data_IF_445416079600
#
_entry.id   IF_445416079600
#
_cell.length_a   1.000
_cell.length_b   1.000
_cell.length_c   1.000
_cell.angle_alpha   90.00
_cell.angle_beta   90.00
_cell.angle_gamma   90.00
#
_symmetry.space_group_name_H-M   'P 1'
#
loop_
_entity.id
_entity.type
_entity.pdbx_description
1 polymer ?
#
# COMPACT_ATOMS: atom_id res chain seq x y z
N UNK A 1 -37.95 43.12 -59.82
CA UNK A 1 -37.16 42.09 -59.63
C UNK A 1 -36.09 42.48 -58.35
N UNK A 2 -36.89 41.84 -57.08
CA UNK A 2 -36.69 41.43 -55.38
C UNK A 2 -35.55 40.22 -55.42
N UNK A 3 -34.00 40.47 -55.40
CA UNK A 3 -32.90 39.21 -54.94
C UNK A 3 -33.02 38.65 -53.77
N UNK A 4 -33.81 37.86 -53.43
CA UNK A 4 -33.78 37.25 -52.02
C UNK A 4 -32.14 36.45 -51.55
N UNK A 5 -31.91 37.37 -50.81
CA UNK A 5 -30.49 36.72 -50.08
C UNK A 5 -30.86 35.67 -49.32
N UNK A 6 -30.21 34.19 -49.23
CA UNK A 6 -30.41 33.31 -48.31
C UNK A 6 -28.50 33.34 -48.26
N UNK A 7 -28.85 33.47 -46.56
CA UNK A 7 -27.69 33.44 -45.69
C UNK A 7 -27.78 31.97 -45.49
N UNK A 8 -26.92 31.27 -45.89
CA UNK A 8 -26.88 30.25 -45.21
C UNK A 8 -25.98 30.09 -43.71
N UNK A 9 -26.61 30.36 -42.93
CA UNK A 9 -25.15 30.01 -41.22
C UNK A 9 -25.14 28.38 -41.47
N UNK A 10 -23.55 28.59 -41.51
CA UNK A 10 -22.71 27.28 -41.30
C UNK A 10 -22.29 26.70 -39.81
N UNK A 11 -23.31 26.08 -39.28
CA UNK A 11 -22.92 25.86 -37.91
C UNK A 11 -21.72 24.84 -38.00
N UNK A 12 -20.32 25.78 -37.31
CA UNK A 12 -19.31 24.56 -37.70
C UNK A 12 -19.43 23.86 -35.64
N UNK A 13 -19.66 23.16 -35.98
CA UNK A 13 -19.93 21.95 -34.28
C UNK A 13 -18.05 21.69 -34.37
N UNK A 14 -17.61 22.13 -33.60
CA UNK A 14 -16.73 22.29 -32.94
C UNK A 14 -16.83 20.79 -32.15
N UNK A 15 -16.63 19.20 -32.51
CA UNK A 15 -16.00 18.11 -32.28
C UNK A 15 -15.53 18.36 -31.69
N UNK A 16 -15.24 18.92 -30.45
CA UNK A 16 -13.89 18.48 -29.06
C UNK A 16 -13.66 17.28 -29.26
N UNK A 17 -13.01 16.38 -30.30
CA UNK A 17 -12.51 15.15 -30.25
C UNK A 17 -11.92 14.74 -28.50
N UNK A 18 -12.51 14.67 -27.81
CA UNK A 18 -11.80 14.20 -26.62
C UNK A 18 -10.69 12.77 -27.11
N UNK A 19 -9.71 12.71 -26.83
CA UNK A 19 -8.77 11.84 -27.27
C UNK A 19 -8.63 11.02 -25.74
N UNK A 20 -9.46 10.15 -25.86
CA UNK A 20 -9.44 9.26 -24.19
C UNK A 20 -7.75 8.64 -24.53
N UNK A 21 -7.43 9.38 -23.31
CA UNK A 21 -5.96 9.29 -22.98
C UNK A 21 -5.62 7.89 -22.29
N UNK A 22 -4.55 7.24 -22.87
CA UNK A 22 -4.51 6.05 -21.99
C UNK A 22 -3.77 6.36 -20.66
N UNK A 23 -4.57 6.14 -19.45
CA UNK A 23 -3.41 5.66 -17.99
C UNK A 23 -3.18 4.50 -17.83
N UNK A 24 -1.97 4.49 -17.43
CA UNK A 24 -1.64 3.08 -16.91
C UNK A 24 -1.50 3.12 -15.51
N UNK A 25 -2.18 2.32 -14.77
CA UNK A 25 -2.06 1.95 -13.61
C UNK A 25 -1.31 0.99 -13.02
N UNK A 26 -0.04 1.25 -12.16
CA UNK A 26 0.40 0.17 -11.67
C UNK A 26 0.42 0.06 -10.17
N UNK A 27 0.22 -1.52 -9.76
CA UNK A 27 0.25 -1.91 -8.54
C UNK A 27 1.48 -3.49 -8.14
N UNK A 28 1.78 -3.08 -7.00
CA UNK A 28 2.71 -4.54 -6.83
C UNK A 28 1.76 -5.76 -6.16
N UNK A 29 1.98 -7.20 -6.76
CA UNK A 29 1.22 -8.17 -6.33
C UNK A 29 1.15 -8.29 -5.11
N UNK A 30 0.18 -9.24 -4.55
CA UNK A 30 0.00 -9.07 -3.10
C UNK A 30 -1.43 -8.41 -2.48
N UNK A 31 -1.48 -7.76 -0.97
CA UNK A 31 -2.54 -7.24 -0.93
C UNK A 31 -2.81 -5.95 -1.82
N UNK A 32 -1.73 -4.74 -1.62
CA UNK A 32 -1.90 -3.65 -2.79
C UNK A 32 -3.13 -3.99 -3.85
N UNK A 33 -2.70 -5.21 -4.64
CA UNK A 33 -3.23 -5.44 -5.69
C UNK A 33 -4.99 -6.06 -5.57
N UNK A 34 -5.47 -6.41 -4.32
CA UNK A 34 -6.66 -6.18 -4.11
C UNK A 34 -7.24 -5.59 -3.79
N UNK A 35 -6.76 -4.07 -3.52
CA UNK A 35 -7.58 -3.03 -3.57
C UNK A 35 -8.71 -2.62 -4.85
N UNK A 36 -7.74 -3.39 -5.87
CA UNK A 36 -7.71 -2.84 -7.29
C UNK A 36 -9.39 -3.89 -7.98
N UNK A 37 -9.53 -5.11 -7.34
CA UNK A 37 -10.06 -6.18 -7.58
C UNK A 37 -11.16 -6.04 -8.59
N UNK A 38 -12.27 -5.15 -7.91
CA UNK A 38 -13.22 -4.51 -9.21
C UNK A 38 -13.17 -4.05 -10.22
N UNK A 39 -12.14 -3.24 -9.84
CA UNK A 39 -11.58 -1.90 -11.26
C UNK A 39 -11.12 -2.71 -12.11
N UNK A 40 -9.91 -3.62 -11.79
CA UNK A 40 -9.14 -4.20 -12.61
C UNK A 40 -10.04 -5.73 -13.66
N UNK A 41 -11.29 -5.97 -12.81
CA UNK A 41 -12.15 -7.02 -13.60
C UNK A 41 -13.36 -6.07 -14.51
N UNK A 42 -13.74 -4.54 -13.66
CA UNK A 42 -14.81 -4.05 -15.00
C UNK A 42 -14.34 -2.56 -15.00
N UNK A 43 -13.67 -1.67 -14.74
CA UNK A 43 -13.52 -0.29 -14.77
C UNK A 43 -12.39 -0.41 -16.43
N UNK A 44 -12.17 -1.06 -17.09
CA UNK A 44 -11.38 -0.42 -18.83
C UNK A 44 -11.28 0.74 -19.29
N UNK A 45 -13.05 1.81 -18.57
CA UNK A 45 -12.42 3.26 -18.70
C UNK A 45 -13.32 3.98 -17.79
N UNK A 46 -12.61 5.12 -17.46
CA UNK A 46 -13.22 5.95 -16.13
C UNK A 46 -13.08 7.37 -16.51
N UNK A 47 -14.43 8.06 -16.87
CA UNK A 47 -14.51 9.20 -17.43
C UNK A 47 -13.87 9.81 -18.40
N UNK A 48 -14.25 8.61 -19.42
CA UNK A 48 -13.80 8.92 -20.85
C UNK A 48 -11.80 8.53 -21.38
N UNK A 49 -11.13 8.73 -19.98
CA UNK A 49 -10.12 8.05 -20.55
C UNK A 49 -10.09 6.05 -20.46
N UNK A 50 -9.16 5.33 -21.28
CA UNK A 50 -9.12 4.50 -21.13
C UNK A 50 -7.94 3.99 -19.77
N UNK A 51 -8.15 3.02 -19.21
CA UNK A 51 -7.45 2.54 -17.92
C UNK A 51 -6.30 1.04 -18.31
N UNK A 52 -5.21 1.08 -18.20
CA UNK A 52 -4.33 -0.02 -18.33
C UNK A 52 -3.61 -0.50 -17.34
N UNK A 53 -4.42 -1.88 -16.25
CA UNK A 53 -3.87 -2.01 -14.98
C UNK A 53 -2.63 -3.07 -15.36
N UNK A 54 -1.82 -2.52 -15.00
CA UNK A 54 -0.30 -3.68 -14.55
C UNK A 54 -0.20 -3.81 -12.87
N UNK A 55 -0.03 -5.53 -12.98
CA UNK A 55 -0.17 -5.65 -11.73
C UNK A 55 1.40 -6.52 -11.47
N UNK A 56 2.65 -5.85 -10.89
CA UNK A 56 3.67 -6.01 -10.92
C UNK A 56 3.90 -7.40 -9.88
N UNK A 57 4.86 -8.46 -10.33
CA UNK A 57 5.41 -9.10 -9.45
C UNK A 57 5.79 -9.09 -8.39
N UNK A 58 6.61 -7.98 -7.68
CA UNK A 58 7.08 -7.47 -6.26
C UNK A 58 6.77 -5.94 -6.78
N UNK A 59 7.29 -5.84 -5.28
CA UNK A 59 8.05 -4.12 -5.25
C UNK A 59 8.78 -3.77 -5.97
N UNK A 60 9.83 -4.22 -6.52
CA UNK A 60 11.10 -4.17 -6.70
C UNK A 60 10.88 -3.91 -8.48
N UNK A 61 10.07 -4.67 -9.14
CA UNK A 61 9.75 -4.78 -10.75
C UNK A 61 9.33 -3.54 -10.54
N UNK A 62 7.91 -3.48 -9.95
CA UNK A 62 6.94 -1.71 -9.77
C UNK A 62 8.30 -0.85 -9.20
N UNK A 63 9.33 -0.51 -8.83
CA UNK A 63 10.33 0.29 -8.68
C UNK A 63 10.81 0.61 -10.01
N UNK A 64 11.51 -0.65 -10.25
CA UNK A 64 11.66 -0.23 -11.86
C UNK A 64 10.85 0.78 -12.76
N UNK A 65 9.59 -0.07 -12.93
CA UNK A 65 8.86 1.20 -13.68
C UNK A 65 8.57 2.28 -13.66
N UNK A 66 8.65 2.73 -12.05
CA UNK A 66 8.73 3.94 -11.74
C UNK A 66 9.06 4.98 -12.00
N UNK A 67 10.54 4.52 -11.62
CA UNK A 67 12.04 5.08 -11.87
C UNK A 67 11.94 5.53 -13.26
N UNK A 68 11.49 4.50 -14.28
CA UNK A 68 11.00 4.85 -15.41
C UNK A 68 10.28 6.40 -16.36
N UNK A 69 9.19 6.35 -14.98
CA UNK A 69 7.51 7.04 -15.18
C UNK A 69 6.68 6.61 -16.01
N UNK A 70 6.99 5.34 -16.05
CA UNK A 70 6.26 4.48 -16.90
C UNK A 70 4.52 4.50 -16.40
N UNK A 71 4.72 4.24 -14.95
CA UNK A 71 3.01 4.63 -13.90
C UNK A 71 2.50 6.00 -14.16
N UNK A 72 1.23 6.33 -14.41
CA UNK A 72 1.18 7.51 -14.00
C UNK A 72 -0.26 7.66 -12.65
N UNK A 73 -0.76 6.43 -12.72
CA UNK A 73 -0.93 6.20 -11.33
C UNK A 73 -0.32 4.86 -10.69
N UNK A 74 0.00 4.65 -9.21
CA UNK A 74 0.29 3.35 -8.81
C UNK A 74 -0.07 3.38 -7.23
N UNK A 75 0.25 2.10 -7.03
CA UNK A 75 -0.24 2.00 -5.36
C UNK A 75 1.43 1.04 -5.79
N UNK A 76 2.23 2.03 -4.49
CA UNK A 76 3.71 2.08 -3.83
C UNK A 76 3.78 1.37 -2.82
N UNK A 77 5.13 1.03 -1.76
CA UNK A 77 5.49 1.01 -0.59
C UNK A 77 5.64 2.70 -0.31
N UNK A 78 4.92 3.15 0.87
CA UNK A 78 4.94 4.78 1.42
C UNK A 78 5.91 5.48 1.55
N UNK A 79 7.27 4.27 1.79
CA UNK A 79 8.88 5.18 1.92
C UNK A 79 9.47 5.33 0.08
N UNK A 80 8.83 4.26 -0.38
CA UNK A 80 8.94 4.68 -1.99
C UNK A 80 8.31 6.01 -2.57
N UNK A 81 7.14 6.34 -2.08
CA UNK A 81 6.38 7.51 -2.47
C UNK A 81 7.31 8.62 -1.91
N UNK A 82 7.89 8.91 -0.97
CA UNK A 82 9.07 9.82 -0.92
C UNK A 82 9.92 10.18 -1.45
N UNK A 83 10.35 8.84 -1.92
CA UNK A 83 11.75 8.42 -2.50
C UNK A 83 11.63 9.18 -4.21
N UNK A 84 10.26 8.76 -4.61
CA UNK A 84 10.03 9.62 -6.20
C UNK A 84 9.96 10.87 -5.78
N UNK A 85 9.32 11.86 -4.67
CA UNK A 85 9.57 13.10 -4.85
C UNK A 85 10.74 13.61 -4.34
N UNK A 86 11.57 13.08 -3.61
CA UNK A 86 12.49 13.55 -3.63
C UNK A 86 13.98 13.31 -4.77
N UNK A 87 13.58 12.59 -5.54
CA UNK A 87 14.22 12.49 -7.41
C UNK A 87 13.10 13.38 -8.07
N UNK A 88 12.70 14.11 -7.87
CA UNK A 88 11.61 15.00 -8.56
C UNK A 88 10.99 14.44 -10.31
N UNK A 89 10.40 13.50 -9.56
CA UNK A 89 9.59 12.43 -10.04
C UNK A 89 8.42 12.67 -10.60
N UNK A 90 7.68 13.89 -9.80
CA UNK A 90 6.54 15.51 -9.86
C UNK A 90 5.39 13.84 -9.73
N UNK A 91 5.48 13.01 -8.60
CA UNK A 91 4.69 12.20 -7.91
C UNK A 91 4.14 12.65 -6.71
N UNK A 92 2.72 13.13 -6.70
CA UNK A 92 2.07 13.38 -5.60
C UNK A 92 1.29 12.57 -4.61
N UNK A 93 1.44 12.39 -3.21
CA UNK A 93 0.12 11.30 -2.38
C UNK A 93 -1.27 11.53 -2.77
N UNK A 94 -2.29 10.53 -3.32
CA UNK A 94 -3.61 10.36 -2.83
C UNK A 94 -3.99 10.41 -1.73
N UNK A 95 -3.66 9.42 -1.53
CA UNK A 95 -3.86 8.86 -0.25
C UNK A 95 -3.48 7.36 0.39
N UNK A 96 -3.98 6.86 1.08
CA UNK A 96 -3.02 5.49 1.64
C UNK A 96 -3.82 4.51 1.25
N UNK A 97 -4.14 3.28 0.56
CA UNK A 97 -4.51 2.09 0.53
C UNK A 97 -4.63 0.66 1.14
N UNK A 98 -3.61 1.01 2.31
CA UNK A 98 -2.92 -0.08 2.74
C UNK A 98 -2.22 0.16 4.22
N UNK A 99 -2.37 -0.08 5.54
CA UNK A 99 -2.21 0.31 6.62
C UNK A 99 -1.44 -0.83 7.01
N UNK A 100 -0.59 -0.76 8.00
CA UNK A 100 0.36 -1.40 8.71
C UNK A 100 -0.37 -2.78 9.19
N UNK A 101 0.68 -4.25 8.21
CA UNK A 101 -0.06 -5.16 8.32
C UNK A 101 0.93 -6.24 8.77
N UNK A 102 1.95 -6.05 10.12
CA UNK A 102 3.10 -6.61 10.51
C UNK A 102 2.77 -7.10 12.06
N UNK A 103 2.92 -8.39 12.94
CA UNK A 103 2.54 -9.17 13.25
C UNK A 103 3.74 -9.47 14.29
N UNK A 104 3.43 -9.96 15.40
CA UNK A 104 4.64 -10.40 16.07
C UNK A 104 4.29 -12.14 16.51
N UNK A 105 4.73 -13.03 16.12
CA UNK A 105 3.66 -14.32 16.20
C UNK A 105 5.02 -15.53 17.36
N UNK A 106 4.88 -16.31 17.86
CA UNK A 106 5.45 -17.39 18.62
C UNK A 106 4.93 -18.72 19.02
N UNK A 107 5.96 -19.33 19.18
CA UNK A 107 5.30 -20.92 19.42
C UNK A 107 5.03 -20.72 20.83
N UNK A 108 4.78 -19.80 21.58
CA UNK A 108 4.22 -19.81 23.11
C UNK A 108 3.13 -18.51 23.50
N UNK A 109 2.14 -18.25 23.52
CA UNK A 109 1.50 -16.72 23.87
C UNK A 109 2.56 -16.40 24.92
N UNK A 110 2.72 -14.89 24.59
CA UNK A 110 3.32 -13.59 25.39
C UNK A 110 2.37 -12.92 24.95
N UNK A 111 2.04 -12.09 26.03
CA UNK A 111 1.18 -11.21 26.67
C UNK A 111 1.77 -9.83 26.71
N UNK A 112 2.89 -9.60 27.23
CA UNK A 112 3.46 -8.44 27.00
C UNK A 112 4.84 -8.17 26.20
N UNK A 113 4.78 -6.80 25.46
CA UNK A 113 6.19 -6.80 24.99
C UNK A 113 7.97 -7.00 25.72
N UNK A 114 7.44 -6.48 27.33
CA UNK A 114 8.75 -6.40 28.06
C UNK A 114 9.06 -8.28 28.14
N UNK A 115 7.99 -9.08 27.29
CA UNK A 115 8.57 -10.52 27.72
C UNK A 115 9.09 -11.08 26.37
N UNK A 116 9.75 -10.11 25.29
CA UNK A 116 10.73 -10.21 24.85
C UNK A 116 11.67 -9.95 25.02
N UNK A 117 12.32 -9.75 25.80
CA UNK A 117 13.42 -9.23 26.70
C UNK A 117 14.05 -11.13 26.72
N UNK A 118 15.64 -10.90 26.34
CA UNK A 118 16.76 -11.87 26.09
C UNK A 118 15.56 -12.95 25.37
N UNK A 119 15.11 -12.40 24.30
CA UNK A 119 14.62 -13.90 23.18
C UNK A 119 15.72 -13.04 21.85
N UNK A 120 14.91 -13.99 21.07
CA UNK A 120 15.69 -13.89 19.49
C UNK A 120 14.08 -13.98 18.73
N UNK A 121 13.99 -12.58 17.86
CA UNK A 121 13.28 -12.39 16.72
C UNK A 121 13.79 -12.50 15.49
N UNK A 122 13.04 -13.08 14.48
CA UNK A 122 13.55 -13.27 13.12
C UNK A 122 12.40 -12.11 12.14
N UNK A 123 12.79 -11.41 11.56
CA UNK A 123 12.62 -10.66 10.64
C UNK A 123 13.00 -10.14 9.21
N UNK A 124 12.57 -9.36 8.22
CA UNK A 124 13.42 -9.44 7.14
C UNK A 124 13.43 -8.25 6.98
N UNK A 125 14.24 -7.45 5.81
CA UNK A 125 14.04 -6.30 5.06
C UNK A 125 15.19 -5.51 6.21
N UNK A 126 16.00 -5.52 6.56
CA UNK A 126 17.33 -4.84 7.15
C UNK A 126 16.85 -3.53 7.10
N UNK A 127 16.71 -2.29 7.91
CA UNK A 127 17.06 -0.83 7.57
C UNK A 127 15.58 -0.57 6.40
N UNK A 128 14.52 -1.19 6.51
CA UNK A 128 13.64 -0.93 5.89
C UNK A 128 12.28 -1.26 6.93
N UNK A 129 11.04 -1.13 5.98
CA UNK A 129 9.92 -0.89 6.74
C UNK A 129 9.31 -1.92 7.89
N UNK A 130 9.77 -3.50 7.81
CA UNK A 130 9.71 -4.39 8.47
C UNK A 130 10.74 -4.54 9.60
N UNK A 131 11.74 -3.81 9.34
CA UNK A 131 12.90 -3.52 10.57
C UNK A 131 12.55 -2.74 10.93
N UNK A 132 12.41 -1.50 10.69
CA UNK A 132 12.48 -0.11 11.25
C UNK A 132 11.10 0.12 12.31
N UNK A 133 9.99 -0.25 11.61
CA UNK A 133 8.93 -0.75 12.64
C UNK A 133 8.61 -1.38 13.79
N UNK A 134 9.05 -2.58 13.64
CA UNK A 134 10.10 -3.40 15.00
C UNK A 134 10.56 -2.48 15.77
N UNK A 135 11.78 -2.43 15.16
CA UNK A 135 12.57 -1.38 16.23
C UNK A 135 12.20 -0.48 17.08
N UNK A 136 11.61 0.46 16.28
CA UNK A 136 10.99 1.41 16.38
C UNK A 136 10.03 1.49 17.81
N UNK A 137 9.13 0.35 17.91
CA UNK A 137 7.75 -0.10 18.87
C UNK A 137 8.79 -1.03 20.04
N UNK A 138 10.05 -1.58 19.89
CA UNK A 138 10.45 -2.16 20.82
C UNK A 138 11.35 -1.07 21.63
N UNK A 139 12.20 0.32 21.38
CA UNK A 139 12.70 0.49 21.87
C UNK A 139 11.60 2.00 22.90
N UNK A 140 10.69 2.47 21.99
CA UNK A 140 9.89 2.93 22.69
C UNK A 140 8.90 2.51 23.61
N UNK A 141 8.93 1.07 23.97
CA UNK A 141 8.28 0.24 25.06
C UNK A 141 10.12 -0.64 25.89
N UNK A 142 11.17 0.60 26.04
CA UNK A 142 12.11 0.29 26.94
C UNK A 142 12.68 -1.42 26.41
N UNK A 143 12.83 -1.54 25.63
CA UNK A 143 13.78 -2.39 25.02
C UNK A 143 14.78 -2.49 24.29
N UNK A 144 16.33 -2.38 25.09
CA UNK A 144 17.48 -2.31 24.50
C UNK A 144 17.93 -3.07 22.92
N UNK A 145 17.73 -2.69 22.04
CA UNK A 145 17.66 -3.28 20.61
C UNK A 145 19.52 -3.81 20.73
N UNK A 146 20.24 -3.49 21.30
CA UNK A 146 21.54 -4.13 21.66
C UNK A 146 21.79 -5.27 22.53
N UNK A 147 21.27 -5.07 23.64
CA UNK A 147 21.28 -5.76 24.96
C UNK A 147 19.92 -6.97 25.28
N UNK A 148 18.61 -6.27 24.86
CA UNK A 148 18.01 -7.01 25.65
C UNK A 148 16.94 -7.88 24.44
N UNK A 149 17.72 -7.38 23.14
CA UNK A 149 16.77 -8.73 22.24
C UNK A 149 17.47 -8.96 21.12
N UNK A 150 17.91 -9.95 20.21
CA UNK A 150 18.54 -10.23 19.18
C UNK A 150 17.68 -10.45 18.08
N UNK A 151 17.75 -9.49 16.81
CA UNK A 151 16.89 -9.79 15.79
C UNK A 151 17.79 -10.64 14.86
N UNK A 152 17.43 -11.13 14.38
CA UNK A 152 17.92 -12.28 13.19
C UNK A 152 17.45 -11.72 11.95
N UNK A 153 18.12 -11.37 10.91
CA UNK A 153 17.33 -11.15 9.05
C UNK A 153 17.27 -12.49 8.35
N UNK A 154 16.49 -12.63 7.92
CA UNK A 154 16.20 -13.70 6.42
C UNK A 154 16.41 -12.66 5.70
N UNK A 155 16.85 -13.18 4.06
CA UNK A 155 16.71 -12.17 3.11
C UNK A 155 15.26 -12.08 2.32
N UNK A 156 14.18 -12.58 2.70
CA UNK A 156 13.11 -12.50 1.98
C UNK A 156 11.89 -13.04 3.08
N UNK A 157 10.96 -12.38 3.54
CA UNK A 157 9.87 -12.74 4.32
C UNK A 157 9.38 -14.24 4.04
N UNK A 158 9.21 -14.49 3.08
CA UNK A 158 8.88 -15.71 2.53
C UNK A 158 9.39 -17.15 3.29
N UNK A 159 10.50 -16.64 4.04
CA UNK A 159 11.97 -17.68 4.71
C UNK A 159 10.91 -17.60 6.19
N UNK A 160 10.16 -17.15 6.76
CA UNK A 160 10.05 -16.53 8.30
C UNK A 160 8.78 -17.88 8.31
N UNK A 161 7.80 -18.42 7.32
CA UNK A 161 7.04 -19.69 7.82
C UNK A 161 7.54 -20.55 8.04
N UNK A 162 8.43 -21.27 6.79
CA UNK A 162 9.06 -22.81 7.09
C UNK A 162 10.11 -22.39 8.21
N UNK A 163 10.65 -21.59 8.83
CA UNK A 163 11.62 -21.32 9.83
C UNK A 163 10.95 -21.75 10.74
N UNK A 164 9.49 -20.63 11.23
CA UNK A 164 8.89 -20.98 12.24
C UNK A 164 8.18 -22.41 12.28
N UNK A 165 7.80 -22.88 11.72
CA UNK A 165 7.06 -24.63 11.38
C UNK A 165 7.80 -25.86 11.32
N UNK A 166 9.56 -25.15 11.39
CA UNK A 166 10.88 -26.08 11.53
C UNK A 166 11.17 -26.12 12.94
N UNK A 167 10.39 -25.31 13.75
CA UNK A 167 11.26 -24.34 15.00
C UNK A 167 12.58 -23.49 15.17
N UNK A 168 13.38 -23.11 14.31
CA UNK A 168 14.49 -22.47 13.98
C UNK A 168 13.71 -21.36 14.54
N UNK A 169 13.11 -20.40 13.86
CA UNK A 169 12.66 -19.23 14.50
C UNK A 169 11.48 -19.56 15.15
N UNK A 170 11.65 -19.08 16.71
CA UNK A 170 10.27 -19.26 17.53
C UNK A 170 9.47 -18.03 17.64
N UNK A 171 10.32 -16.82 17.20
CA UNK A 171 9.60 -15.72 17.68
C UNK A 171 9.90 -15.01 15.97
N UNK A 172 8.55 -14.54 15.41
CA UNK A 172 8.67 -13.76 13.72
C UNK A 172 8.13 -12.40 14.06
N UNK A 173 8.49 -11.78 13.28
CA UNK A 173 7.77 -10.45 12.76
C UNK A 173 7.63 -10.71 11.01
N UNK A 174 6.05 -11.40 11.13
CA UNK A 174 5.71 -11.48 9.68
C UNK A 174 3.93 -10.21 9.34
N UNK A 175 4.68 -10.29 7.93
CA UNK A 175 2.42 -9.48 7.86
C UNK A 175 2.11 -10.44 6.82
N UNK A 176 0.67 -9.97 6.72
CA UNK A 176 -0.05 -10.61 5.63
C UNK A 176 0.56 -10.07 4.34
N UNK A 177 -0.02 -11.12 3.49
CA UNK A 177 -0.59 -12.31 3.70
C UNK A 177 -0.30 -13.51 4.44
N UNK A 178 1.14 -13.79 4.46
CA UNK A 178 1.61 -15.08 5.03
C UNK A 178 1.78 -15.32 6.78
N UNK A 179 0.87 -14.20 7.44
CA UNK A 179 0.13 -14.79 8.50
C UNK A 179 -0.77 -15.54 8.62
N UNK A 180 -1.75 -15.27 8.00
CA UNK A 180 -2.89 -16.06 7.51
C UNK A 180 -2.49 -17.82 6.99
N UNK A 181 -1.59 -17.56 6.07
CA UNK A 181 -1.25 -18.81 5.36
C UNK A 181 -0.43 -19.66 6.26
N UNK A 182 0.43 -18.57 7.54
CA UNK A 182 0.70 -19.68 8.73
C UNK A 182 -0.08 -20.26 9.37
N UNK A 183 -0.53 -19.95 10.08
CA UNK A 183 -1.81 -20.04 10.69
C UNK A 183 -2.66 -21.22 10.74
N UNK A 184 -2.81 -21.12 9.15
CA UNK A 184 -3.61 -22.30 8.26
C UNK A 184 -2.93 -23.51 8.45
N UNK A 185 -1.40 -23.57 8.05
CA UNK A 185 -0.59 -24.69 8.06
C UNK A 185 0.08 -25.07 9.46
N UNK A 186 0.06 -23.99 10.75
CA UNK A 186 0.27 -24.13 11.65
C UNK A 186 -0.27 -23.82 12.95
N UNK A 187 -1.00 -24.99 13.59
CA UNK A 187 -2.43 -24.67 14.36
C UNK A 187 -1.33 -23.77 16.07
N UNK A 188 -0.54 -24.06 16.02
CA UNK A 188 0.68 -23.73 17.37
C UNK A 188 0.60 -22.12 17.46
N UNK A 189 0.75 -21.73 16.23
CA UNK A 189 1.54 -20.16 16.20
C UNK A 189 0.42 -19.48 16.64
N UNK A 190 0.82 -18.91 17.47
CA UNK A 190 0.43 -17.41 18.89
C UNK A 190 0.62 -16.25 17.97
N UNK A 191 -0.47 -15.25 17.50
CA UNK A 191 -0.59 -14.05 17.01
C UNK A 191 -0.44 -13.30 18.30
N UNK A 192 0.63 -12.59 18.82
CA UNK A 192 0.82 -11.84 19.96
C UNK A 192 0.75 -10.80 19.91
N UNK A 193 0.94 -9.92 18.80
CA UNK A 193 0.88 -8.49 18.47
C UNK A 193 0.70 -8.38 17.20
N UNK A 194 -0.40 -7.15 17.36
CA UNK A 194 -0.37 -6.46 15.73
C UNK A 194 0.57 -5.16 16.01
N UNK A 195 1.42 -5.00 15.14
CA UNK A 195 2.46 -3.46 15.44
C UNK A 195 1.77 -2.24 14.89
N UNK A 196 0.63 -2.88 14.23
CA UNK A 196 -0.30 -1.39 13.74
C UNK A 196 -1.01 -0.69 14.69
N UNK A 197 -1.49 -1.67 15.61
CA UNK A 197 -2.54 -1.21 16.78
C UNK A 197 -1.65 -0.63 17.72
N UNK A 198 -0.31 -1.22 18.02
CA UNK A 198 0.64 -0.44 18.84
C UNK A 198 1.67 0.49 18.37
N UNK A 199 1.50 0.74 17.19
CA UNK A 199 1.67 2.36 16.44
C UNK A 199 0.75 3.31 16.74
N UNK A 200 -0.65 2.84 16.22
CA UNK A 200 -1.51 3.90 16.73
C UNK A 200 -1.56 4.44 17.90
N UNK A 201 -1.53 3.61 18.79
CA UNK A 201 -1.17 3.89 20.80
C UNK A 201 -0.14 4.55 21.04
N UNK A 202 0.80 4.59 19.89
CA UNK A 202 2.11 5.64 20.82
C UNK A 202 2.01 6.76 19.84
N UNK A 203 1.74 6.69 18.47
CA UNK A 203 1.75 8.17 18.13
C UNK A 203 0.66 8.71 17.97
N UNK A 204 -0.71 8.24 18.85
CA UNK A 204 -2.37 8.87 18.67
C UNK A 204 -2.57 8.88 17.63
N UNK A 205 -2.71 8.21 16.58
CA UNK A 205 -3.11 8.15 15.04
C UNK A 205 -4.07 7.20 14.81
N UNK A 206 -5.10 7.73 13.99
CA UNK A 206 -6.47 6.87 14.31
C UNK A 206 -6.23 5.44 13.11
N UNK A 207 -5.26 5.64 12.07
CA UNK A 207 -4.99 4.56 11.17
C UNK A 207 -4.24 3.56 11.37
N UNK A 208 -2.78 4.52 12.01
CA UNK A 208 -1.31 3.70 11.68
C UNK A 208 -0.50 3.90 11.19
N UNK A 209 0.59 3.23 10.64
CA UNK A 209 1.61 3.61 9.89
C UNK A 209 1.02 3.48 8.42
N UNK A 210 1.40 4.43 7.37
CA UNK A 210 1.02 3.95 5.69
C UNK A 210 1.68 3.19 5.43
N UNK A 211 1.47 2.00 4.64
CA UNK A 211 2.19 0.56 4.26
C UNK A 211 2.40 0.96 2.96
N UNK A 212 1.16 1.13 2.17
CA UNK A 212 1.04 0.95 0.63
C UNK A 212 0.15 2.56 0.28
N UNK A 213 1.01 3.08 -0.45
CA UNK A 213 0.47 4.58 -0.85
C UNK A 213 -0.26 4.65 -2.17
N UNK A 214 -1.09 5.22 -2.76
CA UNK A 214 -1.64 5.46 -4.18
C UNK A 214 -0.55 7.20 -4.37
N UNK A 215 -0.20 6.65 -5.23
CA UNK A 215 0.52 8.12 -6.00
C UNK A 215 -0.36 8.69 -7.23
N UNK A 216 0.45 9.76 -7.78
CA UNK A 216 -0.38 10.49 -9.52
C UNK A 216 0.97 11.04 -9.61
N UNK A 217 1.07 10.96 -10.95
CA UNK A 217 1.77 12.26 -12.08
C UNK A 217 1.19 13.28 -11.44
N UNK A 218 1.94 14.35 -10.88
CA UNK A 218 1.47 15.67 -10.57
C UNK A 218 0.27 16.30 -12.09
N UNK A 219 0.97 15.96 -12.84
CA UNK A 219 0.24 16.86 -14.42
C UNK A 219 -0.89 15.98 -14.79
N UNK A 220 -1.61 15.09 -14.06
CA UNK A 220 -2.44 14.33 -14.55
C UNK A 220 -3.82 14.88 -13.34
N UNK A 221 -3.35 15.12 -12.09
CA UNK A 221 -4.11 15.60 -11.19
C UNK A 221 -4.36 17.17 -11.25
N UNK A 222 -3.50 17.87 -11.62
CA UNK A 222 -3.30 19.15 -12.04
C UNK A 222 -4.19 19.42 -13.44
N UNK A 223 -4.69 18.18 -14.51
CA UNK A 223 -4.78 18.56 -15.82
C UNK A 223 -6.26 18.30 -15.50
N UNK A 224 -6.80 16.85 -15.13
CA UNK A 224 -7.69 15.98 -15.09
C UNK A 224 -8.04 15.66 -13.54
N UNK A 225 -8.97 16.72 -12.51
CA UNK A 225 -9.10 16.66 -11.51
C UNK A 225 -10.58 15.77 -11.57
N UNK A 226 -11.05 15.83 -12.51
CA UNK A 226 -12.63 14.81 -12.28
C UNK A 226 -12.50 13.62 -12.91
N UNK A 227 -11.04 13.83 -13.62
CA UNK A 227 -10.94 11.74 -13.42
C UNK A 227 -10.44 11.58 -12.66
N UNK A 228 -9.49 11.99 -11.51
CA UNK A 228 -8.78 11.70 -10.28
C UNK A 228 -10.19 11.33 -9.73
N UNK A 229 -11.12 12.52 -9.24
CA UNK A 229 -12.21 12.06 -8.25
C UNK A 229 -13.16 11.01 -8.60
N UNK A 230 -13.20 10.78 -9.99
CA UNK A 230 -13.91 9.20 -10.11
C UNK A 230 -13.03 8.16 -9.95
N UNK A 231 -12.03 8.21 -10.47
CA UNK A 231 -11.02 7.15 -9.90
C UNK A 231 -10.95 6.63 -9.02
N UNK A 232 -11.02 7.43 -7.58
CA UNK A 232 -11.49 7.94 -5.82
C UNK A 232 -12.22 6.98 -5.80
N UNK A 233 -13.02 7.26 -6.31
CA UNK A 233 -14.86 6.81 -6.12
C UNK A 233 -14.78 5.18 -6.89
N UNK A 234 -14.11 5.01 -7.71
CA UNK A 234 -14.32 2.98 -7.90
C UNK A 234 -13.44 2.98 -7.22
N UNK A 235 -12.45 3.33 -6.81
CA UNK A 235 -11.63 2.73 -5.52
C UNK A 235 -11.92 1.92 -4.57
N UNK A 236 -12.44 3.31 -3.88
CA UNK A 236 -13.90 2.99 -2.11
C UNK A 236 -14.35 1.83 -3.24
N UNK A 237 -15.31 1.94 -3.81
CA UNK A 237 -16.04 0.66 -4.32
C UNK A 237 -15.28 -0.24 -4.46
N UNK A 238 -14.03 -0.44 -4.79
CA UNK A 238 -13.24 -1.83 -5.48
C UNK A 238 -13.01 -2.52 -3.46
N UNK A 239 -12.71 -1.53 -2.81
CA UNK A 239 -12.42 -1.90 -1.91
C UNK A 239 -13.51 -2.55 -0.89
N UNK A 240 -14.83 -1.89 -0.90
CA UNK A 240 -15.99 -2.04 -0.27
C UNK A 240 -16.76 -3.71 -1.07
N UNK A 241 -16.29 -3.65 -2.35
CA UNK A 241 -16.67 -4.79 -2.97
C UNK A 241 -16.05 -6.57 -2.27
N UNK A 242 -14.52 -6.14 -2.27
CA UNK A 242 -13.97 -6.60 -1.68
C UNK A 242 -14.18 -7.29 0.01
N UNK A 243 -14.38 -6.25 0.80
CA UNK A 243 -15.09 -6.67 2.21
C UNK A 243 -16.48 -7.44 2.44
N UNK A 244 -17.40 -7.03 1.26
CA UNK A 244 -18.87 -7.04 0.84
C UNK A 244 -18.64 -8.88 0.54
N UNK A 245 -20.16 -9.12 0.10
CA UNK A 245 -20.03 -10.88 0.14
C UNK A 245 -21.35 -11.08 -1.45
N UNK A 246 -20.34 -10.30 -2.42
CA UNK A 246 -20.56 -11.13 -3.48
C UNK A 246 -19.86 -12.18 -4.42
N UNK A 247 -20.62 -13.05 -5.17
CA UNK A 247 -20.48 -14.00 -5.40
C UNK A 247 -19.29 -14.30 -6.50
N UNK A 248 -19.40 -13.28 -6.85
CA UNK A 248 -18.30 -13.28 -7.81
C UNK A 248 -17.04 -12.68 -7.34
N UNK A 249 -16.67 -12.37 -6.00
CA UNK A 249 -15.65 -12.00 -5.23
C UNK A 249 -13.86 -12.66 -5.91
N UNK A 250 -14.14 -14.09 -5.15
CA UNK A 250 -12.94 -15.35 -5.68
C UNK A 250 -12.57 -15.53 -6.67
N UNK A 251 -13.62 -15.09 -7.53
CA UNK A 251 -13.42 -15.09 -9.04
C UNK A 251 -12.74 -13.93 -9.44
N UNK A 252 -13.05 -12.66 -8.97
CA UNK A 252 -11.93 -11.67 -9.40
C UNK A 252 -10.87 -11.14 -8.63
N UNK A 253 -10.44 -11.86 -7.67
CA UNK A 253 -9.62 -12.22 -6.79
C UNK A 253 -8.27 -13.41 -7.79
N UNK A 254 -8.76 -14.24 -8.03
CA UNK A 254 -8.46 -15.29 -8.68
C UNK A 254 -7.58 -14.44 -10.08
N UNK A 255 -8.87 -13.93 -10.92
CA UNK A 255 -8.18 -13.13 -12.29
C UNK A 255 -7.27 -12.03 -12.18
N UNK A 256 -6.79 -11.57 -10.74
CA UNK A 256 -5.69 -10.53 -10.78
C UNK A 256 -4.61 -11.77 -10.85
N UNK A 257 -4.37 -12.67 -11.00
CA UNK A 257 -3.01 -13.71 -10.95
C UNK A 257 -1.94 -13.43 -10.24
N UNK A 258 -2.65 -13.38 -8.72
CA UNK A 258 -1.59 -12.84 -7.86
C UNK A 258 -1.13 -13.83 -6.92
N UNK A 259 -0.30 -14.19 -6.05
CA UNK A 259 0.20 -15.32 -4.95
C UNK A 259 -0.45 -15.09 -3.60
N UNK A 260 -2.02 -15.17 -3.91
CA UNK A 260 -2.70 -15.76 -2.28
C UNK A 260 -3.21 -16.73 -1.89
N UNK A 261 -3.03 -17.09 -1.13
CA UNK A 261 -3.76 -18.53 -0.63
C UNK A 261 -5.45 -18.22 -0.59
N UNK A 262 -6.20 -18.39 -1.45
CA UNK A 262 -7.49 -18.28 -1.46
C UNK A 262 -8.59 -19.65 -0.08
N UNK A 263 -7.73 -20.22 0.65
CA UNK A 263 -8.61 -21.11 1.80
C UNK A 263 -8.45 -20.38 2.76
N UNK A 264 -7.71 -19.57 2.84
CA UNK A 264 -7.46 -18.04 3.82
C UNK A 264 -7.92 -17.12 3.29
N UNK A 265 -8.58 -16.44 1.89
CA UNK A 265 -8.86 -14.78 2.00
C UNK A 265 -9.46 -14.20 2.94
N UNK A 266 -10.67 -14.79 3.61
CA UNK A 266 -11.27 -13.80 4.75
C UNK A 266 -10.18 -13.72 5.76
N UNK A 267 -9.35 -14.64 6.46
CA UNK A 267 -8.58 -14.77 7.08
C UNK A 267 -7.61 -13.57 6.84
N UNK A 268 -7.54 -13.53 5.81
CA UNK A 268 -6.14 -12.44 5.06
C UNK A 268 -6.67 -10.81 5.53
N UNK A 269 -8.42 -10.39 4.77
CA UNK A 269 -8.85 -9.40 4.80
C UNK A 269 -9.01 -9.07 5.97
N UNK A 270 -9.24 -9.81 6.91
CA UNK A 270 -9.44 -9.32 8.30
C UNK A 270 -8.82 -8.57 9.20
N UNK A 271 -7.53 -8.98 8.72
CA UNK A 271 -5.48 -8.62 9.57
C UNK A 271 -4.97 -7.57 8.26
N UNK A 272 -5.42 -7.44 6.54
CA UNK A 272 -4.68 -6.95 5.97
C UNK A 272 -4.63 -5.32 6.28
N UNK A 273 -5.80 -4.87 6.53
CA UNK A 273 -5.96 -2.97 7.10
C UNK A 273 -5.66 -2.49 5.56
N UNK A 274 -6.57 -3.36 4.52
CA UNK A 274 -6.85 -2.71 3.56
C UNK A 274 -7.91 -1.52 3.47
N UNK A 275 -7.46 -0.68 3.67
CA UNK A 275 -8.60 1.12 3.30
C UNK A 275 -8.04 1.82 2.68
N UNK A 276 -8.92 2.68 2.00
CA UNK A 276 -8.63 4.08 1.07
C UNK A 276 -8.88 5.36 1.76
N UNK A 277 -7.66 5.96 2.32
CA UNK A 277 -7.90 7.03 3.45
C UNK A 277 -7.48 8.18 2.61
N UNK A 278 -7.90 9.13 1.88
CA UNK A 278 -7.31 10.17 1.48
C UNK A 278 -6.67 10.65 2.16
N UNK A 279 -5.46 11.74 1.17
CA UNK A 279 -4.32 12.21 2.29
C UNK A 279 -4.53 13.29 3.00
N UNK A 280 -5.95 13.90 2.81
CA UNK A 280 -6.57 15.59 3.85
C UNK A 280 -7.13 14.71 5.08
N UNK A 281 -6.91 13.43 5.27
CA UNK A 281 -7.77 13.03 6.10
C UNK A 281 -6.53 11.62 7.00
N UNK A 282 -5.33 12.41 6.67
CA UNK A 282 -4.13 11.04 7.27
C UNK A 282 -2.97 11.88 6.86
N UNK A 283 -2.89 12.88 6.73
CA UNK A 283 -1.11 13.77 6.77
C UNK A 283 -0.95 13.99 8.02
N UNK A 284 -0.76 13.50 9.00
CA UNK A 284 -0.62 12.75 10.65
C UNK A 284 0.48 11.70 10.71
N UNK A 285 -0.17 10.53 9.88
CA UNK A 285 0.22 9.25 9.92
C UNK A 285 1.69 9.65 8.90
N UNK A 286 1.51 10.21 7.70
CA UNK A 286 2.67 10.18 6.88
C UNK A 286 4.19 10.85 7.84
N UNK A 287 3.32 11.73 8.61
CA UNK A 287 5.05 12.51 9.40
C UNK A 287 5.21 11.89 9.91
N UNK A 288 4.70 11.09 10.97
CA UNK A 288 4.91 10.31 12.29
C UNK A 288 5.81 9.33 11.08
N UNK A 289 5.25 8.62 10.39
CA UNK A 289 6.10 7.31 10.10
C UNK A 289 7.15 8.12 9.08
N UNK A 290 6.97 9.21 8.25
CA UNK A 290 8.68 9.17 7.87
C UNK A 290 9.69 10.07 8.64
N UNK A 291 9.10 10.69 9.80
CA UNK A 291 10.42 11.01 10.71
C UNK A 291 10.83 9.89 11.49
N UNK A 292 10.01 8.86 11.81
CA UNK A 292 10.74 7.56 12.69
C UNK A 292 11.62 6.95 11.30
N UNK A 293 11.21 6.89 10.13
CA UNK A 293 11.74 6.14 8.86
C UNK A 293 13.10 6.98 9.23
N UNK A 294 13.11 8.30 8.93
CA UNK A 294 14.60 9.46 8.92
C UNK A 294 15.14 9.10 9.98
N UNK A 295 14.90 8.52 10.98
CA UNK A 295 15.74 8.84 12.29
C UNK A 295 16.67 7.62 12.18
N UNK A 296 16.09 6.48 11.67
CA UNK A 296 16.55 5.07 11.30
C UNK A 296 17.51 5.16 10.28
N UNK A 297 17.13 5.45 9.06
CA UNK A 297 17.64 5.48 7.79
C UNK A 297 17.24 6.83 7.36
N UNK A 298 17.58 7.20 6.79
CA UNK A 298 16.75 8.76 5.82
C UNK A 298 17.08 7.87 4.44
N UNK A 299 18.14 7.38 4.14
CA UNK A 299 18.18 6.64 2.95
C UNK A 299 16.80 5.99 2.01
N UNK A 300 15.99 5.43 3.34
CA UNK A 300 14.81 4.63 2.83
C UNK A 300 13.65 6.11 1.71
N UNK A 301 13.55 7.35 2.25
CA UNK A 301 13.02 8.30 1.77
C UNK A 301 13.34 8.50 1.00
N UNK A 302 15.09 8.70 0.33
CA UNK A 302 15.28 9.43 -0.50
C UNK A 302 16.58 10.47 0.01
N UNK A 303 16.63 10.33 1.41
CA UNK A 303 17.70 11.51 1.70
C UNK A 303 17.44 12.13 2.71
N UNK A 304 16.27 12.91 2.96
CA UNK A 304 15.08 13.68 3.72
C UNK A 304 14.28 13.69 3.82
N UNK A 305 13.26 13.61 4.86
CA UNK A 305 11.98 13.84 4.91
C UNK A 305 11.02 15.04 3.64
N UNK A 306 10.38 14.44 3.06
CA UNK A 306 9.57 15.15 1.96
C UNK A 306 8.52 16.26 2.70
N UNK A 307 8.55 17.42 2.15
CA UNK A 307 7.96 18.99 2.12
C UNK A 307 6.61 18.50 1.93
N UNK A 308 5.38 19.19 2.22
CA UNK A 308 4.32 19.44 2.47
C UNK A 308 3.94 19.07 0.73
N UNK A 309 4.70 19.61 -0.17
CA UNK A 309 4.00 19.72 -1.46
C UNK A 309 4.10 18.14 -1.97
N UNK A 310 4.00 17.28 -1.38
CA UNK A 310 4.16 15.75 -1.45
C UNK A 310 2.93 15.49 -1.54
N UNK A 311 2.23 15.82 -0.71
CA UNK A 311 0.67 15.59 -0.81
C UNK A 311 0.14 16.38 -1.33
N UNK A 312 -1.29 15.67 -2.14
CA UNK A 312 -2.18 16.14 -3.63
C UNK A 312 -3.17 17.40 -2.46
N UNK A 313 -3.13 18.76 -3.19
CA UNK A 313 -4.38 19.22 -3.00
C UNK A 313 -5.70 19.20 -3.65
N UNK A 314 -6.78 19.21 -3.22
CA UNK A 314 -8.10 18.25 -3.81
C UNK A 314 -8.30 20.02 -3.78
N UNK A 315 -8.74 20.63 -4.91
CA UNK A 315 -9.88 21.94 -5.54
C UNK A 315 -11.11 21.51 -5.07
#
# INVERSE_FOLDING_TARGET
MRKKFIFVMFLFCFTISLFAKNIKVLTPSGLPALSLVKMVNENKQIAGNNIEYKIEKNSDALVVDMLKREGDIAIVPSNFAAQLYNKNLDYVILGTVGWGSFYIVSDKKITSLKELKNKQIYTFGRGLTPDIVLRNILLNNGINLENDIKINYVTSGNELPPLFIRGKANIINIPEPMLSTLIYKDKKAYVNFNLNDIWKNLYKTKYGYPQSTLVVKKEILDKNPQFIKSFLENLESSIKFLYGNSDNKNDYINRLNIMINMNVIDNILLKANIDFIRIDNCKQEYENYFKVLNQFNSKVLGGNIPDEKIFATFN
#
